data_IF_122145437257
#
_entry.id   IF_122145437257
#
_cell.length_a   1.000
_cell.length_b   1.000
_cell.length_c   1.000
_cell.angle_alpha   90.00
_cell.angle_beta   90.00
_cell.angle_gamma   90.00
#
_symmetry.space_group_name_H-M   'P 1'
#
loop_
_entity.id
_entity.type
_entity.pdbx_description
1 polymer ?
#
# COMPACT_ATOMS: atom_id res chain seq x y z
N UNK A 1 21.38 -29.71 -21.95
CA UNK A 1 20.69 -28.68 -22.78
C UNK A 1 18.95 -29.61 -22.12
N UNK A 2 18.32 -28.00 -22.02
CA UNK A 2 17.06 -28.39 -22.11
C UNK A 2 16.19 -28.93 -22.19
N UNK A 3 15.01 -29.65 -21.78
CA UNK A 3 13.85 -30.30 -22.38
C UNK A 3 13.24 -29.58 -22.67
N UNK A 4 12.61 -29.78 -23.99
CA UNK A 4 11.41 -29.00 -24.11
C UNK A 4 10.12 -29.68 -23.45
N UNK A 5 9.55 -28.42 -22.98
CA UNK A 5 8.78 -28.95 -22.10
C UNK A 5 7.11 -28.25 -22.80
N UNK A 6 6.45 -27.37 -23.69
CA UNK A 6 5.71 -27.58 -24.60
C UNK A 6 5.46 -27.69 -25.48
N UNK A 7 4.29 -27.64 -26.26
CA UNK A 7 4.25 -28.15 -28.30
C UNK A 7 4.44 -26.96 -28.67
N UNK A 8 5.45 -27.19 -29.47
CA UNK A 8 5.83 -26.31 -30.67
C UNK A 8 6.98 -25.56 -30.04
N UNK A 9 7.17 -25.40 -28.63
CA UNK A 9 8.74 -24.98 -28.33
C UNK A 9 9.89 -25.01 -28.99
N UNK A 10 10.70 -24.31 -29.57
CA UNK A 10 11.56 -24.65 -30.82
C UNK A 10 12.91 -24.45 -29.48
N UNK A 11 14.01 -25.16 -29.91
CA UNK A 11 15.29 -25.44 -28.82
C UNK A 11 15.92 -24.22 -28.37
N UNK A 12 15.46 -22.98 -29.58
CA UNK A 12 16.12 -21.70 -29.25
C UNK A 12 15.47 -20.84 -28.34
N UNK A 13 14.25 -20.59 -28.08
CA UNK A 13 13.39 -20.38 -27.13
C UNK A 13 13.53 -21.13 -25.73
N UNK A 14 13.66 -22.19 -25.37
CA UNK A 14 13.54 -22.99 -24.35
C UNK A 14 14.94 -22.72 -23.47
N UNK A 15 16.31 -22.85 -25.26
CA UNK A 15 17.34 -22.19 -24.02
C UNK A 15 17.45 -20.46 -23.66
N UNK A 16 16.63 -19.86 -24.43
CA UNK A 16 16.90 -18.53 -23.36
C UNK A 16 16.19 -18.62 -22.67
N UNK A 17 14.82 -19.19 -22.76
CA UNK A 17 13.86 -18.62 -21.12
C UNK A 17 14.17 -19.90 -20.48
N UNK A 18 15.47 -21.01 -20.44
CA UNK A 18 16.56 -21.11 -18.75
C UNK A 18 17.06 -20.27 -18.88
N UNK A 19 17.58 -19.34 -19.64
CA UNK A 19 18.77 -18.34 -19.00
C UNK A 19 17.56 -17.45 -18.28
N UNK A 20 17.02 -16.71 -18.84
CA UNK A 20 15.85 -15.97 -18.25
C UNK A 20 15.82 -16.51 -16.79
N UNK A 21 15.16 -18.09 -16.88
CA UNK A 21 14.61 -18.52 -15.47
C UNK A 21 15.81 -18.25 -14.46
N UNK A 22 17.25 -18.34 -14.48
CA UNK A 22 18.38 -17.98 -13.83
C UNK A 22 17.89 -16.37 -13.24
N UNK A 23 17.82 -15.70 -13.97
CA UNK A 23 17.85 -14.04 -14.05
C UNK A 23 16.11 -13.77 -13.00
N UNK A 24 15.64 -14.50 -13.66
CA UNK A 24 14.79 -14.00 -12.58
C UNK A 24 14.23 -14.65 -11.25
N UNK A 25 15.04 -15.89 -11.28
CA UNK A 25 15.39 -16.00 -9.65
C UNK A 25 16.42 -15.13 -9.00
N UNK A 26 17.07 -14.72 -9.23
CA UNK A 26 18.17 -14.61 -8.65
C UNK A 26 17.59 -13.01 -8.44
N UNK A 27 16.75 -12.24 -9.18
CA UNK A 27 15.71 -11.11 -8.31
C UNK A 27 14.94 -11.34 -7.67
N UNK A 28 14.13 -12.75 -7.76
CA UNK A 28 13.12 -13.08 -6.53
C UNK A 28 14.43 -13.24 -5.41
N UNK A 29 15.16 -13.89 -4.82
CA UNK A 29 15.86 -13.65 -3.87
C UNK A 29 16.91 -12.46 -3.80
N UNK A 30 16.84 -11.44 -4.28
CA UNK A 30 17.25 -10.24 -4.13
C UNK A 30 16.10 -9.23 -3.31
N UNK A 31 14.71 -9.63 -3.88
CA UNK A 31 13.98 -9.50 -3.28
C UNK A 31 13.47 -9.81 -1.77
N UNK A 32 13.54 -11.08 -1.94
CA UNK A 32 13.58 -11.45 -0.77
C UNK A 32 14.65 -10.83 0.18
N UNK A 33 16.10 -10.95 -0.05
CA UNK A 33 16.84 -10.16 0.64
C UNK A 33 16.69 -9.23 1.11
N UNK A 34 16.16 -7.84 0.70
CA UNK A 34 16.02 -6.73 0.93
C UNK A 34 14.45 -6.76 1.51
N UNK A 35 13.50 -7.53 1.84
CA UNK A 35 12.05 -7.75 2.53
C UNK A 35 12.72 -8.48 3.86
N UNK A 36 13.40 -9.09 4.12
CA UNK A 36 14.37 -9.63 5.55
C UNK A 36 14.79 -8.14 5.84
N UNK A 37 15.80 -7.55 5.04
CA UNK A 37 16.35 -6.28 5.64
C UNK A 37 15.64 -5.29 6.39
N UNK A 38 14.72 -5.09 5.51
CA UNK A 38 13.27 -3.84 6.21
C UNK A 38 12.76 -4.63 7.36
N UNK A 39 12.48 -6.13 7.50
CA UNK A 39 11.50 -6.38 8.17
C UNK A 39 12.80 -6.35 9.94
N UNK A 40 14.12 -6.24 9.82
CA UNK A 40 15.22 -5.81 10.55
C UNK A 40 15.46 -4.70 10.75
N UNK A 41 15.16 -3.34 10.32
CA UNK A 41 14.92 -2.47 10.65
C UNK A 41 14.99 -1.81 12.07
N UNK A 42 15.41 -1.13 12.64
CA UNK A 42 14.98 -0.94 13.93
C UNK A 42 13.74 -0.07 13.85
N UNK A 43 13.10 0.14 15.49
CA UNK A 43 11.59 1.39 15.04
C UNK A 43 12.10 2.96 14.60
N UNK A 44 11.06 3.40 13.78
CA UNK A 44 11.75 4.64 13.42
C UNK A 44 11.73 5.50 14.31
N UNK A 45 11.65 6.70 13.73
CA UNK A 45 11.97 8.38 14.69
C UNK A 45 10.69 8.00 15.62
N UNK A 46 10.18 8.52 16.50
CA UNK A 46 9.37 9.11 17.13
C UNK A 46 8.36 10.37 16.77
N UNK A 47 7.24 10.43 16.38
CA UNK A 47 7.06 11.62 15.83
C UNK A 47 6.68 13.39 17.08
N UNK A 48 7.59 13.94 16.09
CA UNK A 48 7.20 15.13 16.60
C UNK A 48 6.16 15.53 17.74
N UNK A 49 4.65 15.54 17.75
CA UNK A 49 3.75 15.72 18.02
C UNK A 49 3.05 15.21 17.22
N UNK A 50 1.61 15.15 18.09
CA UNK A 50 0.33 14.21 17.78
C UNK A 50 -0.03 15.27 16.90
N UNK A 51 -0.07 15.09 15.65
CA UNK A 51 -0.79 15.88 15.01
C UNK A 51 -2.16 15.72 14.80
N UNK A 52 -2.52 16.87 14.25
CA UNK A 52 -4.28 16.69 13.82
C UNK A 52 -4.77 16.87 12.82
N UNK A 53 -5.96 16.02 12.15
CA UNK A 53 -6.58 15.72 10.81
C UNK A 53 -7.71 16.42 10.88
N UNK A 54 -8.38 16.15 9.93
CA UNK A 54 -9.73 16.53 10.02
C UNK A 54 -10.63 15.25 8.91
N UNK A 55 -11.42 14.59 9.80
CA UNK A 55 -12.11 13.38 9.49
C UNK A 55 -13.32 14.10 7.48
N UNK A 56 -12.70 13.22 6.38
CA UNK A 56 -13.74 13.34 5.42
C UNK A 56 -14.33 12.41 5.14
N UNK A 57 -15.09 11.76 6.06
CA UNK A 57 -16.30 10.46 5.67
C UNK A 57 -17.17 9.99 6.73
N UNK A 58 -17.68 9.33 7.02
CA UNK A 58 -18.43 8.79 7.71
C UNK A 58 -19.35 9.65 8.67
N UNK A 59 -20.13 10.65 8.46
CA UNK A 59 -20.58 11.88 8.58
C UNK A 59 -20.47 12.72 9.61
N UNK A 60 -18.63 12.34 9.75
CA UNK A 60 -17.83 13.02 10.59
C UNK A 60 -16.97 14.78 9.78
N UNK A 61 -17.31 14.64 8.71
CA UNK A 61 -16.90 15.90 7.51
C UNK A 61 -16.72 16.77 8.68
N UNK A 62 -15.13 17.46 8.83
CA UNK A 62 -14.30 18.88 8.94
C UNK A 62 -14.19 18.65 10.62
N UNK A 63 -14.71 17.41 11.41
CA UNK A 63 -14.37 17.00 13.29
C UNK A 63 -12.70 16.79 12.88
N UNK A 64 -11.98 17.38 13.62
CA UNK A 64 -10.91 17.39 14.31
C UNK A 64 -10.78 15.86 14.70
N UNK A 65 -9.42 15.27 14.68
CA UNK A 65 -8.98 14.14 15.06
C UNK A 65 -7.50 13.83 15.30
N UNK A 66 -6.89 13.61 16.57
CA UNK A 66 -5.90 13.59 16.34
C UNK A 66 -4.97 12.07 16.17
N UNK A 67 -3.84 12.04 15.90
CA UNK A 67 -3.51 10.70 15.30
C UNK A 67 -3.48 10.30 16.26
N UNK A 68 -2.87 10.36 17.59
CA UNK A 68 -3.13 8.64 19.02
C UNK A 68 -4.63 8.43 18.39
N UNK A 69 -5.42 8.95 18.34
CA UNK A 69 -6.76 8.79 18.39
C UNK A 69 -7.09 8.09 17.02
N UNK A 70 -6.38 8.13 16.04
CA UNK A 70 -6.39 6.72 15.01
C UNK A 70 -5.86 5.14 15.16
N UNK A 71 -5.55 5.29 16.57
CA UNK A 71 -5.31 4.08 17.27
C UNK A 71 -7.03 3.13 17.40
N UNK A 72 -7.45 3.99 17.65
CA UNK A 72 -8.69 3.67 18.24
C UNK A 72 -8.31 2.90 19.77
N UNK A 73 -8.96 1.34 19.42
CA UNK A 73 -8.62 0.12 20.60
C UNK A 73 -7.44 -0.76 20.24
N UNK A 74 -6.40 -0.65 19.24
CA UNK A 74 -5.51 -1.35 18.46
C UNK A 74 -4.12 -0.52 19.22
N UNK A 75 -3.00 -1.30 18.48
CA UNK A 75 -1.64 -1.14 18.91
C UNK A 75 -1.02 -0.63 17.99
N UNK A 76 -1.15 -0.86 16.39
CA UNK A 76 -0.74 -0.82 15.06
C UNK A 76 -2.04 -0.41 14.16
N UNK A 77 -1.44 0.81 13.89
CA UNK A 77 -1.84 1.90 12.66
C UNK A 77 -1.37 1.67 11.63
N UNK A 78 -2.16 0.86 10.50
CA UNK A 78 -0.96 0.92 9.29
C UNK A 78 -2.20 2.65 8.34
N UNK A 79 -1.27 3.51 7.98
CA UNK A 79 -1.21 4.93 7.66
C UNK A 79 -1.15 5.11 5.77
N UNK A 80 -2.03 5.33 5.15
CA UNK A 80 -1.79 4.85 3.56
C UNK A 80 -1.55 6.41 3.53
N UNK A 81 -0.67 7.20 3.01
CA UNK A 81 -0.99 8.46 1.70
C UNK A 81 -1.93 8.43 0.81
N UNK A 82 -3.25 8.32 0.46
CA UNK A 82 -4.19 8.90 -0.54
C UNK A 82 -3.58 9.76 -1.08
N UNK A 83 -3.00 10.09 -2.69
CA UNK A 83 -2.47 11.20 -2.91
C UNK A 83 -3.56 12.00 -4.16
N UNK A 84 -4.13 12.56 -2.95
CA UNK A 84 -5.16 14.09 -3.41
C UNK A 84 -4.77 15.33 -3.11
N UNK A 85 -4.43 15.86 -3.70
CA UNK A 85 -3.51 17.81 -3.87
C UNK A 85 -4.89 18.34 -3.60
N UNK A 86 -4.42 19.45 -2.89
CA UNK A 86 -5.72 20.86 -2.37
C UNK A 86 -5.99 21.10 -3.65
N UNK A 87 -5.38 21.46 -5.06
CA UNK A 87 -6.00 22.23 -5.80
C UNK A 87 -6.04 21.12 -7.25
N UNK A 88 -6.57 19.83 -6.65
CA UNK A 88 -6.60 18.87 -7.96
C UNK A 88 -8.01 18.32 -8.03
N UNK A 89 -8.63 18.76 -9.72
CA UNK A 89 -10.11 18.14 -9.37
C UNK A 89 -10.32 16.82 -9.29
N UNK A 90 -9.11 15.56 -9.20
CA UNK A 90 -9.40 14.16 -9.49
C UNK A 90 -8.42 13.59 -8.47
N UNK A 91 -8.07 12.74 -7.29
CA UNK A 91 -6.97 12.13 -6.80
C UNK A 91 -6.44 11.08 -7.68
N UNK A 92 -5.15 10.67 -7.18
CA UNK A 92 -4.32 9.94 -8.10
C UNK A 92 -5.01 8.28 -8.74
N UNK A 93 -5.45 8.62 -9.34
CA UNK A 93 -5.87 6.95 -10.45
C UNK A 93 -5.10 5.44 -9.87
N UNK A 94 -4.03 5.92 -9.49
CA UNK A 94 -3.08 4.60 -9.11
C UNK A 94 -3.65 4.37 -7.25
N UNK A 95 -3.93 5.56 -6.50
CA UNK A 95 -4.25 5.69 -5.15
C UNK A 95 -5.44 5.27 -5.23
N UNK A 96 -6.47 5.76 -5.83
CA UNK A 96 -7.81 4.76 -5.98
C UNK A 96 -7.93 3.97 -6.06
N UNK A 97 -7.20 3.16 -7.26
CA UNK A 97 -7.32 1.80 -8.25
C UNK A 97 -6.67 0.81 -6.46
N UNK A 98 -5.80 1.27 -5.51
CA UNK A 98 -5.43 0.43 -4.22
C UNK A 98 -6.62 0.61 -3.67
N UNK A 99 -7.06 1.32 -3.29
CA UNK A 99 -7.70 1.57 -1.89
C UNK A 99 -8.86 0.92 -2.50
N UNK A 100 -9.82 1.03 -3.55
CA UNK A 100 -11.03 0.20 -3.93
C UNK A 100 -10.44 -1.42 -4.10
N UNK A 101 -9.36 -1.57 -4.17
CA UNK A 101 -8.90 -3.41 -3.81
C UNK A 101 -8.46 -3.45 -2.22
N UNK A 102 -8.68 -2.75 -1.10
CA UNK A 102 -9.24 -2.59 0.25
C UNK A 102 -10.52 -3.04 0.44
N UNK A 103 -11.50 -2.47 -0.23
CA UNK A 103 -12.89 -2.53 -0.21
C UNK A 103 -13.66 -3.84 0.62
N UNK A 104 -12.85 -4.85 0.13
CA UNK A 104 -12.90 -5.95 1.08
C UNK A 104 -12.61 -6.67 1.79
N UNK A 105 -10.43 -5.97 2.08
CA UNK A 105 -9.95 -6.80 2.32
C UNK A 105 -9.28 -6.47 3.90
N UNK A 106 -9.97 -5.06 4.15
CA UNK A 106 -10.28 -4.28 5.05
C UNK A 106 -10.30 -5.12 6.42
N UNK A 107 -11.69 -5.09 6.37
CA UNK A 107 -12.25 -6.24 8.02
C UNK A 107 -11.55 -7.04 8.26
N UNK A 108 -10.52 -7.68 7.24
CA UNK A 108 -9.90 -8.77 8.39
C UNK A 108 -8.53 -8.32 8.73
N UNK A 109 -7.97 -7.03 8.36
CA UNK A 109 -7.09 -6.22 8.78
C UNK A 109 -7.55 -5.50 10.10
N UNK A 110 -8.56 -4.85 10.09
CA UNK A 110 -8.93 -4.24 11.17
C UNK A 110 -9.20 -5.00 12.38
N UNK A 111 -9.84 -6.34 12.46
CA UNK A 111 -9.21 -7.63 13.83
C UNK A 111 -8.14 -7.00 14.76
N UNK A 112 -6.40 -6.59 14.09
CA UNK A 112 -5.28 -6.65 14.93
C UNK A 112 -4.74 -5.34 14.50
N UNK A 113 -5.18 -4.50 13.53
CA UNK A 113 -4.28 -3.09 13.30
C UNK A 113 -5.71 -1.83 12.98
N UNK A 114 -5.45 -1.05 13.35
CA UNK A 114 -6.63 0.10 12.64
C UNK A 114 -5.41 0.45 11.32
N UNK A 115 -6.79 1.39 10.44
CA UNK A 115 -6.38 1.72 9.23
C UNK A 115 -6.72 2.98 8.42
N UNK A 116 -6.44 3.74 8.10
CA UNK A 116 -6.88 4.96 7.73
C UNK A 116 -6.07 5.52 6.40
N UNK A 117 -6.52 6.49 5.97
CA UNK A 117 -5.78 6.90 4.20
C UNK A 117 -6.21 8.07 4.86
N UNK A 118 -5.07 8.92 4.31
CA UNK A 118 -4.66 10.57 4.65
C UNK A 118 -4.61 11.17 2.99
N UNK A 119 -5.12 11.94 3.22
CA UNK A 119 -5.13 12.77 1.79
C UNK A 119 -5.05 14.64 2.29
N UNK A 120 -4.17 14.99 1.47
CA UNK A 120 -4.18 16.67 1.51
C UNK A 120 -5.21 17.68 1.10
N UNK A 121 -6.19 17.22 0.28
CA UNK A 121 -7.27 17.37 -0.34
C UNK A 121 -8.41 18.51 0.43
N UNK A 122 -8.96 18.99 0.89
CA UNK A 122 -10.13 19.52 1.70
C UNK A 122 -11.03 18.42 1.91
N UNK A 123 -11.43 18.15 3.60
CA UNK A 123 -12.37 17.37 3.61
C UNK A 123 -13.44 17.03 2.99
N UNK A 124 -14.24 18.19 2.92
CA UNK A 124 -15.51 18.28 1.99
C UNK A 124 -15.38 17.55 0.44
N UNK A 125 -14.00 18.35 0.11
CA UNK A 125 -13.75 17.56 -1.29
C UNK A 125 -13.57 16.49 -1.38
N UNK A 126 -12.22 15.63 -0.45
CA UNK A 126 -12.65 14.08 -0.15
C UNK A 126 -13.84 13.53 -0.29
N UNK A 127 -14.48 14.01 1.10
CA UNK A 127 -16.17 13.09 1.09
C UNK A 127 -17.26 13.49 -0.17
N UNK A 128 -16.93 14.55 -1.12
CA UNK A 128 -17.51 14.91 -2.33
C UNK A 128 -17.14 13.70 -3.50
N UNK A 129 -15.88 13.21 -3.14
CA UNK A 129 -15.72 12.27 -4.80
C UNK A 129 -15.85 11.08 -3.92
N UNK A 130 -15.51 10.23 -2.49
CA UNK A 130 -15.23 9.32 -1.96
C UNK A 130 -17.06 8.58 -2.15
#
# INVERSE_FOLDING_TARGET
MSELRYPNESREYREARQSLLKDEQELVDKVKSVAEKRRQLPRGGELKEDYVFQWANDGKVGKRVKFSELFEDKNTLLLYSFMFGPNWDNPCPSCTSLVDGFDRSWYQVTRNAAFAAIAKAPAERINAWA
#
